data_IF_261556259438
#
_entry.id   IF_261556259438
#
_cell.length_a   1.000
_cell.length_b   1.000
_cell.length_c   1.000
_cell.angle_alpha   90.00
_cell.angle_beta   90.00
_cell.angle_gamma   90.00
#
_symmetry.space_group_name_H-M   'P 1'
#
loop_
_entity.id
_entity.type
_entity.pdbx_description
1 polymer ?
#
# COMPACT_ATOMS: atom_id res chain seq x y z
N UNK A 1 -1.20 -15.65 -9.45
CA UNK A 1 -0.27 -15.22 -9.25
C UNK A 1 0.83 -15.40 -10.52
N UNK A 2 1.25 -14.75 -11.55
CA UNK A 2 2.52 -15.05 -12.88
C UNK A 2 3.68 -14.84 -12.55
N UNK A 3 4.72 -15.44 -12.76
CA UNK A 3 6.40 -14.38 -12.70
C UNK A 3 6.72 -14.50 -14.44
N UNK A 4 5.55 -14.70 -15.08
CA UNK A 4 5.87 -14.99 -16.62
C UNK A 4 6.30 -16.56 -17.03
N UNK A 5 6.73 -17.18 -15.88
CA UNK A 5 6.83 -18.53 -16.46
C UNK A 5 5.79 -19.77 -15.54
N UNK A 6 5.01 -19.59 -14.56
CA UNK A 6 4.32 -19.96 -14.13
C UNK A 6 3.51 -19.44 -13.28
N UNK A 7 2.17 -19.73 -13.61
CA UNK A 7 1.01 -19.26 -12.72
C UNK A 7 1.16 -20.19 -11.26
N UNK A 8 0.57 -19.62 -9.90
CA UNK A 8 0.33 -20.13 -8.53
C UNK A 8 -0.67 -19.60 -7.94
N UNK A 9 -1.53 -20.61 -7.54
CA UNK A 9 -2.88 -20.44 -6.82
C UNK A 9 -2.03 -20.07 -5.83
N UNK A 10 -3.32 -18.61 -5.19
CA UNK A 10 -2.51 -17.65 -3.79
C UNK A 10 -4.28 -17.61 -3.19
N UNK A 11 -4.22 -18.28 -1.64
CA UNK A 11 -5.36 -18.16 -1.03
C UNK A 11 -4.99 -16.43 0.03
N UNK A 12 -5.12 -15.51 -0.20
CA UNK A 12 -5.37 -14.07 0.45
C UNK A 12 -6.30 -14.06 1.66
N UNK A 13 -6.43 -14.60 3.14
CA UNK A 13 -6.77 -15.13 4.09
C UNK A 13 -7.50 -13.43 4.54
N UNK A 14 -6.68 -12.67 4.36
CA UNK A 14 -7.09 -11.52 5.04
C UNK A 14 -7.68 -10.45 3.86
N UNK A 15 -7.97 -9.09 4.63
CA UNK A 15 -8.33 -8.24 3.61
C UNK A 15 -7.57 -7.38 2.66
N UNK A 16 -7.25 -7.59 1.26
CA UNK A 16 -6.14 -7.32 0.48
C UNK A 16 -6.52 -5.47 0.66
N UNK A 17 -5.08 -4.89 0.40
CA UNK A 17 -4.93 -3.14 0.25
C UNK A 17 -6.14 -2.57 -0.71
N UNK A 18 -6.00 -1.58 -0.21
CA UNK A 18 -7.06 -0.69 -0.71
C UNK A 18 -7.01 -0.41 -2.54
N UNK A 19 -5.68 -0.50 -2.76
CA UNK A 19 -5.29 -0.19 -4.13
C UNK A 19 -5.33 -1.21 -4.78
N UNK A 20 -5.41 -2.53 -4.34
CA UNK A 20 -5.19 -3.46 -5.09
C UNK A 20 -6.29 -3.91 -6.41
N UNK A 21 -5.65 -4.23 -7.21
CA UNK A 21 -6.76 -4.32 -8.71
C UNK A 21 -5.08 -5.64 -9.35
N UNK A 22 -5.77 -6.30 -10.47
CA UNK A 22 -5.65 -7.29 -10.80
C UNK A 22 -4.14 -7.12 -11.77
N UNK A 23 -3.71 -6.11 -12.11
CA UNK A 23 -2.67 -5.52 -12.93
C UNK A 23 -1.52 -5.00 -12.06
N UNK A 24 -1.88 -4.82 -11.03
CA UNK A 24 -0.96 -4.22 -10.02
C UNK A 24 -0.05 -5.01 -9.21
N UNK A 25 1.43 -5.34 -9.29
CA UNK A 25 2.31 -6.02 -8.80
C UNK A 25 2.05 -5.88 -7.07
N UNK A 26 1.92 -6.73 -6.23
CA UNK A 26 2.36 -7.21 -4.82
C UNK A 26 3.22 -7.93 -4.32
N UNK A 27 3.43 -7.74 -3.25
CA UNK A 27 4.18 -8.52 -2.40
C UNK A 27 3.45 -9.32 -1.55
N UNK A 28 3.72 -10.49 -1.30
CA UNK A 28 2.94 -11.62 -0.64
C UNK A 28 3.60 -12.01 0.63
N UNK A 29 3.16 -11.79 2.00
CA UNK A 29 3.38 -12.67 2.85
C UNK A 29 2.66 -13.65 3.74
N UNK A 30 3.73 -15.09 3.96
CA UNK A 30 2.67 -16.15 4.17
C UNK A 30 3.54 -17.41 4.39
N UNK A 31 2.63 -18.45 4.00
CA UNK A 31 3.34 -19.99 4.28
C UNK A 31 2.83 -21.11 2.72
N UNK A 32 3.38 -21.78 2.17
CA UNK A 32 2.96 -22.73 1.53
C UNK A 32 2.40 -24.14 2.29
N UNK A 33 1.37 -24.58 1.70
CA UNK A 33 0.78 -25.37 1.97
C UNK A 33 -0.08 -26.50 0.39
N UNK A 34 1.21 -27.33 0.70
CA UNK A 34 0.73 -27.79 -0.51
C UNK A 34 1.33 -27.56 -1.72
N UNK A 35 0.53 -27.18 -2.83
CA UNK A 35 0.62 -26.64 -3.94
C UNK A 35 0.53 -24.75 -3.88
N UNK A 36 -0.43 -24.50 -3.26
CA UNK A 36 -0.48 -23.59 -2.88
C UNK A 36 0.03 -22.64 -2.07
N UNK A 37 0.08 -21.27 -2.44
CA UNK A 37 0.79 -20.37 -1.30
C UNK A 37 -0.54 -19.37 -0.70
N UNK A 38 -0.86 -19.95 1.22
CA UNK A 38 -1.69 -19.33 1.88
C UNK A 38 -0.77 -18.03 2.81
N UNK A 39 -1.68 -16.30 1.88
CA UNK A 39 -1.17 -15.13 2.31
C UNK A 39 -1.80 -15.06 3.71
N UNK A 40 -1.02 -14.31 4.33
CA UNK A 40 -2.14 -13.44 5.26
C UNK A 40 -1.64 -12.03 5.49
N UNK A 41 -0.58 -11.35 4.53
CA UNK A 41 -0.53 -9.98 4.06
C UNK A 41 -0.30 -9.70 2.55
N UNK A 42 -0.57 -8.60 2.25
CA UNK A 42 -0.37 -8.24 0.76
C UNK A 42 -0.05 -6.74 1.21
N UNK A 43 1.29 -6.14 0.20
CA UNK A 43 1.49 -5.31 -0.04
C UNK A 43 1.71 -4.64 -1.26
N UNK A 44 1.40 -3.63 -1.66
CA UNK A 44 1.53 -2.71 -3.06
C UNK A 44 2.37 -1.85 -2.74
N UNK A 45 3.85 -2.05 -3.68
CA UNK A 45 4.63 -1.36 -3.88
C UNK A 45 3.58 0.52 -4.02
N UNK A 46 3.64 1.45 -3.48
CA UNK A 46 3.24 2.69 -3.91
C UNK A 46 4.46 3.79 -4.15
N UNK A 47 4.54 4.04 -5.51
CA UNK A 47 5.96 5.30 -5.74
C UNK A 47 4.97 6.80 -5.57
N UNK A 48 5.30 7.19 -4.20
CA UNK A 48 4.75 8.33 -3.55
C UNK A 48 5.66 9.57 -4.69
N UNK A 49 5.03 10.29 -5.85
CA UNK A 49 5.90 11.33 -6.26
C UNK A 49 5.03 12.34 -5.60
N UNK A 50 5.82 12.88 -4.83
CA UNK A 50 6.33 14.26 -4.21
C UNK A 50 5.59 15.44 -4.61
N UNK A 51 4.63 15.78 -5.37
CA UNK A 51 4.37 17.21 -6.39
C UNK A 51 4.57 18.78 -5.17
N UNK A 52 5.87 19.10 -5.40
CA UNK A 52 5.67 20.93 -4.65
C UNK A 52 4.73 21.44 -5.29
N UNK A 53 4.00 22.09 -4.44
CA UNK A 53 3.45 22.94 -4.56
C UNK A 53 4.26 24.35 -5.75
N UNK A 54 3.40 24.94 -6.36
CA UNK A 54 3.86 26.25 -7.01
C UNK A 54 4.68 27.17 -6.10
N UNK A 55 6.25 27.63 -6.74
CA UNK A 55 6.41 28.39 -5.45
C UNK A 55 5.78 29.56 -5.26
N UNK A 56 5.21 30.12 -4.36
CA UNK A 56 4.29 30.70 -4.08
C UNK A 56 3.13 30.57 -3.03
N UNK A 57 2.68 28.96 -3.11
CA UNK A 57 1.60 28.99 -2.83
C UNK A 57 1.65 28.76 -1.44
N UNK A 58 1.49 30.32 -0.28
CA UNK A 58 1.28 30.00 1.07
C UNK A 58 0.76 28.70 1.48
N UNK A 59 1.78 28.17 2.52
CA UNK A 59 1.33 26.91 3.77
C UNK A 59 0.45 28.11 4.36
N UNK A 60 -1.15 27.89 4.23
CA UNK A 60 -1.86 28.48 5.06
C UNK A 60 -1.31 28.07 6.82
N UNK A 61 -1.24 28.97 7.62
CA UNK A 61 -0.22 28.85 8.54
C UNK A 61 -0.89 28.06 9.44
N UNK A 62 -0.09 27.52 9.80
CA UNK A 62 -0.46 26.53 11.88
C UNK A 62 -1.66 27.03 12.62
N UNK A 63 -2.47 26.14 12.38
CA UNK A 63 -3.27 26.19 13.43
C UNK A 63 -3.11 26.57 14.80
N UNK A 64 -3.35 27.31 15.45
CA UNK A 64 -2.91 27.90 16.64
C UNK A 64 -3.19 27.32 17.44
N UNK A 65 -1.93 26.63 18.19
CA UNK A 65 -2.06 25.67 19.73
C UNK A 65 -2.67 26.08 20.28
N UNK A 66 -4.30 26.08 20.55
CA UNK A 66 -4.80 26.09 21.94
C UNK A 66 -4.34 26.10 22.96
N UNK A 67 -2.76 26.45 23.56
CA UNK A 67 -2.60 26.28 25.02
C UNK A 67 -1.89 27.84 25.28
N UNK A 68 -3.13 28.68 25.96
CA UNK A 68 -2.64 29.52 27.06
C UNK A 68 -3.99 30.32 27.67
N UNK A 69 -5.06 29.97 28.47
CA UNK A 69 -5.56 30.28 29.06
C UNK A 69 -5.36 29.82 30.22
N UNK A 70 -4.20 29.97 31.65
CA UNK A 70 -4.82 31.11 32.72
C UNK A 70 -5.38 30.88 33.57
#
# INVERSE_FOLDING_TARGET
>A
VEDGAAAIEVLLVDTPPPLFDEDVPVLLAGNWDGDRFVADEALIRHEENYEAPEEGAAVDAAAPDASTAA
#
